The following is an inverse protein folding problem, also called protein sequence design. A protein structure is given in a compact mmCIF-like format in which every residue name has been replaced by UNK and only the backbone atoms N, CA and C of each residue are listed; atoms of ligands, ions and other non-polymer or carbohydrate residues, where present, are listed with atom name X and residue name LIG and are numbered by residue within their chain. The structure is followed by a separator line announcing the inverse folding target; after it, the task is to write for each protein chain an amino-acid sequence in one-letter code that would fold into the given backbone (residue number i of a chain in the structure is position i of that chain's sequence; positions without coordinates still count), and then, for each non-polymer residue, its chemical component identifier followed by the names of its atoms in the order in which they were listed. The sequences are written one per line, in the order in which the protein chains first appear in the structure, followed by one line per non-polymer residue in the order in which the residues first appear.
data_IF_958166972918
#
_entry.id   IF_958166972918
#
_cell.length_a   1.000
_cell.length_b   1.000
_cell.length_c   1.000
_cell.angle_alpha   90.00
_cell.angle_beta   90.00
_cell.angle_gamma   90.00
#
_symmetry.space_group_name_H-M   'P 1'
#
loop_
_entity.id
_entity.type
_entity.pdbx_description
1 polymer ?
#
# COMPACT_ATOMS: atom_id res chain seq x y z
N UNK A 1 -19.23 47.76 20.51
CA UNK A 1 -20.54 46.45 21.58
C UNK A 1 -20.33 45.70 20.42
N UNK A 2 -20.20 44.72 20.17
CA UNK A 2 -19.71 43.78 21.80
C UNK A 2 -19.69 42.31 20.60
N UNK A 3 -18.60 42.18 20.96
CA UNK A 3 -17.91 40.70 20.33
C UNK A 3 -18.62 39.50 21.13
N UNK A 4 -19.48 38.67 19.77
CA UNK A 4 -19.60 37.38 19.94
C UNK A 4 -18.83 36.12 20.04
N UNK A 5 -18.16 36.15 21.01
CA UNK A 5 -17.03 34.75 21.01
C UNK A 5 -17.94 33.95 21.37
N UNK A 6 -17.95 32.67 19.87
CA UNK A 6 -18.52 31.38 19.97
C UNK A 6 -17.49 30.53 21.01
N UNK A 7 -18.19 30.58 22.39
CA UNK A 7 -17.71 29.56 23.53
C UNK A 7 -17.72 28.09 22.73
N UNK A 8 -16.57 27.30 22.74
CA UNK A 8 -17.15 26.15 22.25
C UNK A 8 -16.70 25.09 23.86
N UNK A 9 -17.95 24.98 23.55
CA UNK A 9 -18.44 23.93 25.52
C UNK A 9 -17.33 22.34 24.88
N UNK A 10 -16.57 22.10 25.36
CA UNK A 10 -16.40 20.87 25.38
C UNK A 10 -17.43 20.25 26.69
N UNK A 11 -17.96 19.54 26.05
CA UNK A 11 -18.90 18.65 26.98
C UNK A 11 -18.35 16.87 27.56
N UNK A 12 -18.33 17.74 29.20
CA UNK A 12 -17.59 16.82 29.76
C UNK A 12 -18.66 15.38 29.84
N UNK A 13 -17.84 14.53 29.95
CA UNK A 13 -18.92 13.45 29.48
C UNK A 13 -19.04 12.18 30.57
N UNK A 14 -19.92 12.14 31.41
CA UNK A 14 -20.60 11.58 32.42
C UNK A 14 -20.38 9.92 31.94
N UNK A 15 -20.23 9.41 33.57
CA UNK A 15 -19.48 8.00 33.83
C UNK A 15 -20.00 6.71 34.07
N UNK A 16 -20.61 6.41 32.74
CA UNK A 16 -21.46 5.68 32.29
C UNK A 16 -20.79 4.95 31.11
N UNK A 17 -19.35 5.31 30.46
CA UNK A 17 -19.01 5.20 29.26
C UNK A 17 -17.86 4.60 29.71
N UNK A 18 -17.41 3.34 28.70
CA UNK A 18 -16.13 2.74 28.91
C UNK A 18 -14.62 4.51 29.12
N UNK A 19 -14.03 4.08 29.86
CA UNK A 19 -12.78 4.95 30.03
C UNK A 19 -12.09 5.10 28.71
N UNK A 20 -12.60 5.99 27.97
CA UNK A 20 -12.21 6.23 26.76
C UNK A 20 -10.85 6.81 26.50
N UNK A 21 -10.08 6.95 27.81
CA UNK A 21 -8.51 7.36 27.62
C UNK A 21 -8.15 6.12 27.88
N UNK A 22 -8.42 4.88 28.63
CA UNK A 22 -7.84 3.48 28.43
C UNK A 22 -8.06 2.97 27.28
N UNK A 23 -8.91 2.64 26.36
CA UNK A 23 -9.18 2.54 24.96
C UNK A 23 -8.15 3.35 24.15
N UNK A 24 -8.24 4.31 24.17
CA UNK A 24 -7.31 5.16 23.28
C UNK A 24 -5.64 4.30 23.98
N UNK A 25 -5.20 4.67 24.68
CA UNK A 25 -3.55 4.23 25.27
C UNK A 25 -3.55 2.79 24.69
N UNK A 26 -4.58 1.85 25.31
CA UNK A 26 -4.37 0.56 24.73
C UNK A 26 -4.46 0.03 23.49
N UNK A 27 -5.00 1.03 22.50
CA UNK A 27 -4.90 1.37 21.24
C UNK A 27 -3.80 1.94 20.59
N UNK A 28 -2.94 2.81 21.31
CA UNK A 28 -2.01 2.90 20.90
C UNK A 28 -0.72 2.28 21.14
N UNK A 29 -0.98 1.83 22.46
CA UNK A 29 0.14 0.06 23.05
C UNK A 29 0.10 -0.72 22.09
N UNK A 30 -1.20 -1.20 21.46
CA UNK A 30 -0.45 -2.42 20.53
C UNK A 30 -0.80 -1.87 19.29
N UNK A 31 -0.77 -0.70 18.41
CA UNK A 31 -0.22 -0.20 17.57
C UNK A 31 1.40 0.02 17.61
N UNK A 32 1.90 0.56 18.29
CA UNK A 32 3.27 0.85 18.73
C UNK A 32 4.01 -0.40 18.39
N UNK A 33 3.09 -1.45 19.14
CA UNK A 33 4.38 -2.73 19.20
C UNK A 33 3.89 -3.67 17.77
N UNK A 34 2.65 -3.20 17.01
CA UNK A 34 2.36 -4.20 15.73
C UNK A 34 3.71 -3.31 14.77
N UNK A 35 3.77 -1.64 15.24
CA UNK A 35 4.65 -1.05 14.33
C UNK A 35 6.16 -1.30 14.28
N UNK A 36 6.81 -1.76 15.99
CA UNK A 36 7.73 -2.33 16.21
C UNK A 36 7.95 -3.59 15.19
N UNK A 37 6.93 -4.88 15.88
CA UNK A 37 7.23 -6.48 15.19
C UNK A 37 7.43 -5.90 13.84
N UNK A 38 6.44 -5.24 13.00
CA UNK A 38 6.32 -4.85 11.45
C UNK A 38 8.06 -4.24 11.12
N UNK A 39 8.90 -3.50 11.88
CA UNK A 39 10.20 -3.08 11.31
C UNK A 39 10.80 -4.07 11.60
N UNK A 40 11.16 -5.12 12.89
CA UNK A 40 11.91 -6.24 12.73
C UNK A 40 11.56 -7.35 12.09
N UNK A 41 10.26 -7.40 11.12
CA UNK A 41 10.15 -8.51 10.42
C UNK A 41 10.97 -7.92 9.18
N UNK A 42 10.86 -6.76 8.88
CA UNK A 42 11.09 -6.21 7.58
C UNK A 42 12.46 -6.16 7.46
N UNK A 43 13.46 -5.62 8.61
CA UNK A 43 14.62 -5.84 8.99
C UNK A 43 14.89 -7.40 8.30
N UNK A 44 14.72 -8.32 9.38
CA UNK A 44 15.26 -9.75 8.89
C UNK A 44 14.61 -10.08 7.57
N UNK A 45 13.53 -9.80 7.16
CA UNK A 45 13.50 -10.16 5.63
C UNK A 45 14.26 -9.46 4.59
N UNK A 46 14.80 -8.28 4.77
CA UNK A 46 15.66 -7.84 4.09
C UNK A 46 16.89 -8.01 4.00
N UNK A 47 17.75 -8.39 5.36
CA UNK A 47 18.60 -9.54 5.85
C UNK A 47 18.78 -10.92 4.82
N UNK A 48 17.44 -11.50 5.21
CA UNK A 48 17.61 -12.90 4.55
C UNK A 48 17.77 -12.86 2.90
N UNK A 49 16.96 -11.78 2.30
CA UNK A 49 16.72 -11.67 0.56
C UNK A 49 17.93 -11.30 0.33
N UNK A 50 19.30 -10.34 1.19
CA UNK A 50 20.03 -10.31 0.59
C UNK A 50 21.21 -11.64 0.56
N UNK A 51 21.06 -12.29 1.64
CA UNK A 51 21.96 -13.23 1.52
C UNK A 51 21.48 -14.05 0.80
N UNK A 52 20.17 -14.59 0.23
CA UNK A 52 19.51 -15.36 -0.82
C UNK A 52 20.05 -14.55 -2.58
N UNK A 53 20.20 -13.43 -2.22
CA UNK A 53 20.70 -13.14 -3.52
C UNK A 53 21.62 -13.37 -3.68
N UNK A 54 22.91 -13.21 -3.17
CA UNK A 54 24.40 -13.61 -3.01
C UNK A 54 24.24 -14.70 -3.47
N UNK A 55 23.72 -16.03 -3.35
CA UNK A 55 23.69 -16.80 -3.63
C UNK A 55 22.72 -17.95 -4.87
N UNK A 56 21.58 -16.65 -5.46
CA UNK A 56 21.38 -16.72 -6.75
C UNK A 56 22.29 -16.30 -7.42
N UNK A 57 23.50 -15.33 -7.31
CA UNK A 57 24.45 -15.11 -7.67
C UNK A 57 25.59 -16.25 -8.19
N UNK A 58 25.94 -16.38 -7.44
CA UNK A 58 27.14 -17.83 -7.48
C UNK A 58 26.33 -19.16 -8.33
N UNK A 59 24.90 -19.53 -7.64
CA UNK A 59 23.84 -20.58 -9.23
C UNK A 59 24.08 -20.16 -10.38
N UNK A 60 23.94 -18.49 -10.57
CA UNK A 60 23.83 -18.29 -12.31
C UNK A 60 25.30 -18.19 -12.75
N UNK A 61 26.06 -17.81 -12.13
CA UNK A 61 27.44 -18.04 -12.72
C UNK A 61 27.89 -19.57 -12.87
N UNK A 62 27.16 -20.45 -12.27
CA UNK A 62 27.27 -22.18 -11.89
C UNK A 62 26.79 -22.27 -13.45
N UNK A 63 25.47 -22.16 -13.70
CA UNK A 63 24.68 -22.19 -14.67
C UNK A 63 25.13 -21.55 -15.93
N UNK A 64 25.66 -20.41 -15.63
CA UNK A 64 26.51 -19.86 -16.85
C UNK A 64 27.83 -20.55 -17.51
N UNK A 65 28.39 -21.37 -16.53
CA UNK A 65 29.66 -21.61 -16.63
C UNK A 65 29.54 -23.32 -17.51
N UNK A 66 28.81 -24.09 -17.44
CA UNK A 66 28.10 -24.94 -18.02
C UNK A 66 27.17 -24.93 -18.80
N UNK A 67 26.91 -23.28 -19.46
CA UNK A 67 26.35 -23.56 -20.14
C UNK A 67 24.40 -23.72 -20.32
N UNK A 68 24.04 -24.18 -18.92
CA UNK A 68 23.07 -25.01 -18.72
C UNK A 68 21.61 -24.28 -17.96
N UNK A 69 20.82 -24.78 -18.67
CA UNK A 69 19.47 -23.51 -17.97
C UNK A 69 18.80 -24.31 -16.87
N UNK A 70 19.25 -25.72 -16.55
CA UNK A 70 19.03 -26.58 -15.69
C UNK A 70 19.96 -27.21 -14.62
N UNK A 71 20.23 -27.19 -13.17
CA UNK A 71 21.33 -28.10 -13.15
C UNK A 71 20.75 -28.79 -11.89
N UNK A 72 20.43 -29.92 -12.13
CA UNK A 72 20.16 -30.98 -11.01
C UNK A 72 21.12 -31.23 -9.77
N UNK A 73 20.47 -30.84 -8.80
CA UNK A 73 21.73 -31.23 -7.32
C UNK A 73 20.94 -32.52 -6.57
N UNK A 74 21.74 -33.12 -5.59
CA UNK A 74 21.44 -33.78 -4.41
C UNK A 74 20.28 -33.04 -3.44
N UNK A 75 20.06 -31.65 -3.14
CA UNK A 75 18.97 -31.27 -2.79
C UNK A 75 18.32 -30.23 -3.16
N UNK A 76 18.23 -30.04 -4.82
CA UNK A 76 17.01 -29.56 -5.40
C UNK A 76 17.65 -29.48 -6.81
N UNK A 77 16.73 -28.98 -7.29
CA UNK A 77 16.83 -28.62 -9.28
C UNK A 77 17.23 -26.53 -9.31
N UNK A 78 18.22 -26.03 -9.76
CA UNK A 78 18.47 -24.47 -9.91
C UNK A 78 18.14 -24.75 -11.54
N UNK A 79 17.26 -23.78 -11.59
CA UNK A 79 16.11 -23.39 -13.03
C UNK A 79 16.60 -22.11 -13.10
N UNK A 80 17.09 -21.79 -14.51
CA UNK A 80 17.53 -20.13 -14.95
C UNK A 80 16.54 -19.77 -15.85
N UNK A 81 15.69 -18.96 -15.28
CA UNK A 81 14.85 -18.27 -15.86
C UNK A 81 14.84 -16.94 -16.44
N UNK A 82 14.16 -16.32 -17.40
CA UNK A 82 14.39 -14.86 -17.96
C UNK A 82 12.85 -14.73 -17.61
N UNK A 83 13.34 -13.07 -16.88
CA UNK A 83 11.75 -12.39 -16.29
C UNK A 83 12.32 -10.90 -16.82
N UNK A 84 11.25 -10.97 -17.66
CA UNK A 84 10.82 -9.08 -18.09
C UNK A 84 10.14 -8.26 -17.28
N UNK A 85 10.32 -7.12 -16.94
CA UNK A 85 9.51 -6.53 -16.42
C UNK A 85 9.50 -4.81 -17.48
N UNK A 86 8.37 -4.24 -16.88
CA UNK A 86 8.66 -2.85 -17.97
C UNK A 86 8.02 -1.52 -16.72
N UNK A 87 8.82 -1.17 -17.14
CA UNK A 87 8.43 0.74 -15.94
C UNK A 87 8.60 1.59 -17.37
N UNK A 88 7.46 2.39 -16.75
CA UNK A 88 7.30 3.38 -17.35
C UNK A 88 7.61 4.54 -16.72
N UNK A 89 8.71 5.61 -17.33
CA UNK A 89 8.68 6.92 -17.00
C UNK A 89 8.21 8.02 -17.66
N UNK A 90 7.47 8.25 -18.52
CA UNK A 90 6.81 9.31 -19.05
C UNK A 90 5.44 8.58 -19.07
N UNK A 91 4.68 8.92 -18.06
CA UNK A 91 3.43 8.50 -18.01
C UNK A 91 2.63 9.58 -18.75
N UNK A 92 2.81 10.32 -19.43
CA UNK A 92 2.13 11.44 -20.49
C UNK A 92 2.03 10.60 -21.70
N UNK A 93 3.01 10.45 -22.73
CA UNK A 93 2.87 10.27 -23.49
C UNK A 93 2.52 8.66 -23.87
N UNK A 94 2.87 7.77 -22.74
CA UNK A 94 1.95 6.54 -22.42
C UNK A 94 0.58 6.91 -22.38
N UNK A 95 0.05 7.91 -21.77
CA UNK A 95 -1.06 7.46 -21.82
C UNK A 95 -1.95 7.93 -22.76
N UNK A 96 -1.09 8.90 -23.89
CA UNK A 96 -1.96 9.43 -25.25
C UNK A 96 -1.18 7.95 -26.10
N UNK A 97 -0.29 7.43 -26.25
CA UNK A 97 0.01 6.22 -27.20
C UNK A 97 -1.57 4.87 -26.82
N UNK A 98 -1.97 4.78 -25.31
CA UNK A 98 -2.60 4.23 -25.07
C UNK A 98 -4.21 4.50 -25.32
N UNK A 99 -4.51 5.85 -25.41
CA UNK A 99 -5.46 6.39 -26.08
C UNK A 99 -5.71 6.25 -27.70
N UNK A 100 -4.50 6.49 -28.36
CA UNK A 100 -4.66 6.32 -29.66
C UNK A 100 -4.94 4.72 -30.74
N UNK A 101 -4.24 4.09 -29.41
CA UNK A 101 -4.13 2.39 -29.58
C UNK A 101 -5.63 1.99 -29.39
N UNK A 102 -6.44 2.80 -28.13
CA UNK A 102 -7.56 1.55 -28.18
C UNK A 102 -7.17 1.32 -27.09
N UNK A 103 -6.12 0.76 -26.03
CA UNK A 103 -5.16 -0.26 -25.97
C UNK A 103 -5.38 -0.12 -23.95
N UNK A 104 -6.39 0.03 -23.43
CA UNK A 104 -6.75 0.13 -22.04
C UNK A 104 -6.76 -1.40 -20.96
N UNK A 105 -6.40 -2.52 -21.88
CA UNK A 105 -5.79 -3.60 -21.62
C UNK A 105 -3.98 -3.51 -20.66
N UNK A 106 -3.58 -2.41 -21.33
CA UNK A 106 -2.18 -2.44 -20.73
C UNK A 106 -2.02 -1.99 -19.68
N UNK A 107 -3.05 -1.38 -19.40
CA UNK A 107 -3.03 -0.73 -17.56
C UNK A 107 -3.75 -2.30 -16.81
N UNK A 108 -3.38 -2.21 -15.57
CA UNK A 108 -3.96 -2.98 -14.34
C UNK A 108 -5.37 -2.56 -14.17
N UNK A 109 -6.26 -3.35 -14.13
CA UNK A 109 -7.62 -2.95 -13.48
C UNK A 109 -7.38 -2.96 -12.01
N UNK A 110 -7.48 -1.25 -11.83
CA UNK A 110 -7.10 -0.65 -10.60
C UNK A 110 -7.74 1.15 -10.67
N UNK A 111 -8.35 1.09 -9.84
CA UNK A 111 -9.14 2.25 -9.69
C UNK A 111 -8.71 3.21 -9.06
N UNK A 112 -7.55 4.67 -9.37
CA UNK A 112 -7.11 5.65 -8.22
C UNK A 112 -8.01 6.52 -7.63
N UNK A 113 -8.11 5.78 -6.61
CA UNK A 113 -9.48 6.16 -5.07
C UNK A 113 -9.29 8.15 -5.23
N UNK A 114 -8.71 8.45 -5.28
CA UNK A 114 -8.30 9.56 -5.30
C UNK A 114 -8.80 11.12 -6.26
N UNK A 115 -7.99 10.97 -7.41
CA UNK A 115 -9.11 11.16 -8.89
C UNK A 115 -10.27 10.75 -9.08
N UNK A 116 -10.41 9.58 -8.54
CA UNK A 116 -11.89 8.97 -9.06
C UNK A 116 -12.98 10.02 -8.14
N UNK A 117 -12.49 10.55 -7.06
CA UNK A 117 -13.55 11.26 -5.97
C UNK A 117 -13.59 12.28 -6.26
N UNK A 118 -12.13 13.08 -6.84
CA UNK A 118 -12.64 14.04 -7.38
C UNK A 118 -13.35 14.39 -8.79
N UNK A 119 -12.91 13.36 -9.56
CA UNK A 119 -14.14 13.09 -11.07
C UNK A 119 -15.30 12.89 -10.44
N UNK A 120 -16.07 12.17 -9.65
CA UNK A 120 -17.04 12.20 -9.17
C UNK A 120 -17.87 13.41 -8.37
N UNK A 121 -17.01 13.87 -7.31
CA UNK A 121 -17.22 14.99 -6.86
C UNK A 121 -17.85 16.06 -7.60
N UNK A 122 -17.69 16.17 -9.00
CA UNK A 122 -18.07 17.47 -9.57
C UNK A 122 -19.05 17.05 -10.54
N UNK A 123 -19.99 15.63 -10.73
CA UNK A 123 -20.88 15.04 -11.18
C UNK A 123 -21.89 14.48 -10.49
N UNK A 124 -22.27 14.80 -9.72
CA UNK A 124 -22.87 13.90 -8.45
C UNK A 124 -24.13 14.21 -8.89
N UNK A 125 -24.63 14.85 -9.67
CA UNK A 125 -26.00 14.50 -10.12
C UNK A 125 -26.05 13.33 -11.70
N UNK A 126 -24.97 13.20 -11.96
CA UNK A 126 -24.71 12.15 -13.25
C UNK A 126 -24.78 10.55 -12.63
N UNK A 127 -24.77 10.37 -11.44
CA UNK A 127 -24.71 9.55 -10.40
C UNK A 127 -23.20 8.82 -11.11
N UNK A 128 -23.40 7.21 -10.08
CA UNK A 128 -21.95 6.46 -10.09
C UNK A 128 -21.79 5.73 -11.66
N UNK A 129 -20.29 5.90 -12.38
CA UNK A 129 -20.33 5.20 -13.34
C UNK A 129 -20.63 3.70 -13.48
N UNK A 130 -21.14 3.01 -14.37
CA UNK A 130 -20.96 1.66 -14.35
C UNK A 130 -20.57 0.37 -13.85
N UNK A 131 -21.00 -0.25 -13.34
CA UNK A 131 -20.07 -1.13 -12.52
C UNK A 131 -18.97 -0.76 -11.17
N UNK A 132 -19.32 0.68 -10.98
CA UNK A 132 -18.60 0.62 -9.77
C UNK A 132 -20.21 0.87 -8.55
N UNK A 133 -19.70 0.32 -7.34
CA UNK A 133 -20.34 0.34 -6.20
C UNK A 133 -19.49 1.11 -5.38
N UNK A 134 -20.28 1.56 -4.26
CA UNK A 134 -19.55 2.47 -3.47
C UNK A 134 -19.99 1.77 -1.90
N UNK A 135 -18.46 1.38 -0.87
CA UNK A 135 -18.89 0.82 0.06
C UNK A 135 -18.09 2.17 1.22
N UNK A 136 -19.27 2.69 2.03
CA UNK A 136 -18.57 3.55 2.61
C UNK A 136 -18.61 3.22 4.48
N UNK A 137 -17.15 2.42 4.70
CA UNK A 137 -16.73 2.38 6.16
C UNK A 137 -16.32 3.30 6.95
N UNK A 138 -17.08 3.60 8.08
CA UNK A 138 -15.88 4.36 9.05
C UNK A 138 -14.91 4.18 9.67
N UNK A 139 -13.75 4.70 9.26
CA UNK A 139 -12.55 4.83 9.71
C UNK A 139 -12.34 5.09 11.25
N UNK A 140 -11.64 4.85 11.75
CA UNK A 140 -10.91 5.68 13.37
C UNK A 140 -9.67 5.52 13.44
N UNK A 141 -9.09 6.96 13.36
CA UNK A 141 -7.69 7.25 13.68
C UNK A 141 -7.25 7.95 15.10
N UNK A 142 -6.52 7.21 16.02
CA UNK A 142 -6.04 7.97 17.00
C UNK A 142 -4.58 8.13 16.57
N UNK A 143 -4.50 9.29 17.29
CA UNK A 143 -3.36 10.16 16.84
C UNK A 143 -2.62 10.75 18.65
N UNK A 144 -1.41 10.37 18.86
CA UNK A 144 -1.01 11.55 20.12
C UNK A 144 -1.29 13.23 19.92
N UNK A 145 -1.48 13.28 20.76
CA UNK A 145 -1.74 14.45 21.08
C UNK A 145 -0.17 15.51 21.36
N UNK A 146 -0.53 16.56 20.15
CA UNK A 146 0.70 17.53 19.74
C UNK A 146 1.24 18.26 20.92
N UNK A 147 2.40 18.10 21.16
CA UNK A 147 2.89 18.86 23.00
C UNK A 147 3.03 20.43 22.04
#
# INVERSE_FOLDING_TARGET
MSDVVEDKQEASVDDTKIQLDNVVDTYLTIRNEKDRLAREFQKKDQELKADLEQLEQVMLQSCNEVNADSIKTSKGTVIKSYRENFVCSDWTNFRDFILENEAPELLQQRIHQANFKEFVSGREEEGLPPGISSMREFKIVVRKPSK
#
